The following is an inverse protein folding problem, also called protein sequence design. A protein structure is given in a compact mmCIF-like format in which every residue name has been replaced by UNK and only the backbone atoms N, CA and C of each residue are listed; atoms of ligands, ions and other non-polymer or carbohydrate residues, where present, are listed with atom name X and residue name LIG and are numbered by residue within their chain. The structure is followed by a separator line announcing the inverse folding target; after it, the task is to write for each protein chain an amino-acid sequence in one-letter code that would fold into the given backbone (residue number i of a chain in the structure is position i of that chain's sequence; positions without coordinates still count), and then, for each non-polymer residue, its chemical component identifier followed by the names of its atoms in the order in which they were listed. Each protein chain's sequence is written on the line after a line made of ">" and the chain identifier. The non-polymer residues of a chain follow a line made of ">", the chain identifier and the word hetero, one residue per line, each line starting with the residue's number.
data_IF_566169026293
#
_entry.id   IF_566169026293
#
_cell.length_a   1.000
_cell.length_b   1.000
_cell.length_c   1.000
_cell.angle_alpha   90.00
_cell.angle_beta   90.00
_cell.angle_gamma   90.00
#
_symmetry.space_group_name_H-M   'P 1'
#
loop_
_entity.id
_entity.type
_entity.pdbx_description
1 polymer ?
#
# COMPACT_ATOMS: atom_id res chain seq x y z
N UNK A 1 -17.85 2.88 -6.61
CA UNK A 1 -17.02 1.69 -7.15
C UNK A 1 -16.38 1.98 -8.58
N UNK A 2 -16.80 2.12 -9.51
CA UNK A 2 -16.61 2.73 -10.98
C UNK A 2 -15.05 3.58 -10.72
N UNK A 3 -15.53 5.05 -10.35
CA UNK A 3 -14.65 5.94 -10.10
C UNK A 3 -13.48 5.81 -8.92
N UNK A 4 -14.08 5.04 -7.69
CA UNK A 4 -12.73 4.51 -6.69
C UNK A 4 -11.85 3.26 -7.38
N UNK A 5 -12.67 3.32 -8.36
CA UNK A 5 -11.43 2.03 -8.93
C UNK A 5 -10.39 2.60 -9.90
N UNK A 6 -11.11 3.61 -10.87
CA UNK A 6 -10.00 4.43 -11.55
C UNK A 6 -9.34 5.68 -10.91
N UNK A 7 -9.55 5.96 -9.55
CA UNK A 7 -8.90 6.95 -8.28
C UNK A 7 -7.69 5.81 -8.00
N UNK A 8 -7.97 4.21 -7.85
CA UNK A 8 -6.77 3.18 -7.21
C UNK A 8 -6.03 3.09 -8.62
N UNK A 9 -6.41 2.93 -9.62
CA UNK A 9 -5.71 2.30 -10.83
C UNK A 9 -4.65 3.66 -11.24
N UNK A 10 -4.79 5.28 -10.90
CA UNK A 10 -4.11 6.23 -11.44
C UNK A 10 -3.09 6.24 -9.95
N UNK A 11 -3.81 6.37 -8.47
CA UNK A 11 -2.95 6.61 -7.30
C UNK A 11 -2.06 5.50 -6.86
N UNK A 12 -2.34 4.84 -7.45
CA UNK A 12 -1.50 3.44 -7.06
C UNK A 12 -0.43 2.93 -8.42
N UNK A 13 -0.60 3.68 -9.43
CA UNK A 13 0.36 3.38 -10.74
C UNK A 13 -0.21 2.16 -11.31
N UNK A 14 -1.51 1.83 -11.28
CA UNK A 14 -1.66 0.20 -11.43
C UNK A 14 -1.61 0.26 -12.91
N UNK A 15 -0.74 -0.85 -13.49
CA UNK A 15 -0.45 -1.27 -14.81
C UNK A 15 -0.82 -2.71 -15.26
N UNK A 16 -1.30 -2.91 -16.56
CA UNK A 16 -1.17 -4.00 -16.89
C UNK A 16 -0.34 -5.25 -16.60
N UNK A 17 1.24 -5.06 -16.25
CA UNK A 17 2.08 -5.83 -15.81
C UNK A 17 1.85 -6.13 -14.43
N UNK A 18 1.01 -4.93 -13.74
CA UNK A 18 0.89 -5.19 -12.08
C UNK A 18 0.57 -6.42 -11.67
N UNK A 19 0.97 -6.88 -10.47
CA UNK A 19 0.88 -7.90 -9.58
C UNK A 19 0.25 -7.68 -7.83
N UNK A 20 -0.78 -7.99 -7.75
CA UNK A 20 -1.27 -6.96 -6.48
C UNK A 20 -1.26 -8.48 -5.58
N UNK A 21 -0.83 -7.76 -4.25
CA UNK A 21 -1.26 -8.94 -3.32
C UNK A 21 -2.38 -8.36 -2.24
N UNK A 22 -3.19 -9.19 -1.99
CA UNK A 22 -4.59 -8.79 -1.31
C UNK A 22 -4.50 -8.89 0.19
N UNK A 23 -3.97 -8.49 1.39
CA UNK A 23 -4.16 -8.26 2.33
C UNK A 23 -5.44 -7.59 3.35
N UNK A 24 -5.60 -7.04 2.82
CA UNK A 24 -7.05 -6.55 3.54
C UNK A 24 -8.42 -7.50 2.62
N UNK A 25 -8.91 -7.84 3.41
CA UNK A 25 -9.68 -8.69 3.32
C UNK A 25 -11.48 -8.55 2.31
N UNK A 26 -11.49 -9.01 1.86
CA UNK A 26 -12.74 -8.76 0.88
C UNK A 26 -13.78 -8.48 1.30
N UNK A 27 -14.19 -8.40 2.65
CA UNK A 27 -15.41 -8.13 3.19
C UNK A 27 -15.34 -6.73 3.91
N UNK A 28 -13.89 -5.87 3.93
CA UNK A 28 -13.62 -5.01 4.22
C UNK A 28 -13.73 -4.41 3.25
N UNK A 29 -14.86 -2.72 3.37
CA UNK A 29 -15.09 -2.31 2.25
C UNK A 29 -14.50 -2.78 0.99
N UNK A 30 -14.61 -3.73 0.53
CA UNK A 30 -14.57 -5.13 -0.68
C UNK A 30 -12.81 -4.75 -0.88
N UNK A 31 -12.13 -4.89 0.13
CA UNK A 31 -10.70 -4.63 -0.30
C UNK A 31 -10.11 -3.29 -1.12
N UNK A 32 -10.97 -2.59 -0.14
CA UNK A 32 -10.64 -0.82 -0.99
C UNK A 32 -10.96 -0.64 -2.51
N UNK A 33 -11.72 -1.75 -2.70
CA UNK A 33 -11.93 -1.86 -4.12
C UNK A 33 -10.72 -2.06 -5.77
N UNK A 34 -9.73 -2.34 -4.49
CA UNK A 34 -8.58 -2.99 -5.49
C UNK A 34 -8.92 -4.17 -6.45
N UNK A 35 -9.99 -5.46 -5.96
CA UNK A 35 -10.39 -6.26 -6.54
C UNK A 35 -11.33 -5.62 -7.89
N UNK A 36 -11.65 -4.65 -8.09
CA UNK A 36 -12.26 -4.13 -9.49
C UNK A 36 -11.16 -3.42 -10.18
N UNK A 37 -10.72 -2.79 -9.56
CA UNK A 37 -9.14 -1.63 -10.03
C UNK A 37 -8.65 -2.84 -10.88
N UNK A 38 -7.78 -3.81 -9.92
CA UNK A 38 -6.55 -4.78 -10.61
C UNK A 38 -7.84 -5.30 -11.95
N UNK A 39 -8.73 -5.71 -11.64
CA UNK A 39 -9.75 -6.42 -12.52
C UNK A 39 -9.99 -5.43 -14.08
N UNK A 40 -10.59 -4.39 -14.13
CA UNK A 40 -10.69 -3.28 -14.98
C UNK A 40 -9.19 -3.52 -15.85
N UNK A 41 -8.17 -3.26 -15.29
CA UNK A 41 -6.75 -3.63 -16.04
C UNK A 41 -6.24 -4.63 -16.55
N UNK A 42 -7.29 -6.03 -16.40
CA UNK A 42 -6.71 -7.21 -16.53
C UNK A 42 -5.32 -7.81 -15.63
N UNK A 43 -4.73 -6.99 -14.60
CA UNK A 43 -3.61 -7.03 -13.86
C UNK A 43 -3.67 -8.56 -12.79
N UNK A 44 -3.08 -8.84 -12.61
CA UNK A 44 -3.32 -9.99 -12.15
C UNK A 44 -3.33 -10.37 -10.42
N UNK A 45 -4.13 -10.88 -9.84
CA UNK A 45 -4.46 -11.02 -8.23
C UNK A 45 -4.31 -11.79 -7.74
N UNK A 46 -3.21 -11.67 -6.68
CA UNK A 46 -2.55 -12.95 -5.70
C UNK A 46 -3.44 -12.83 -4.23
N UNK A 47 -3.85 -13.25 -4.10
CA UNK A 47 -5.29 -13.63 -2.83
C UNK A 47 -4.54 -14.91 -2.07
N UNK A 48 -4.17 -14.79 -0.41
CA UNK A 48 -3.68 -15.70 0.75
C UNK A 48 -5.06 -15.70 1.06
N UNK A 49 -5.50 -17.03 1.56
CA UNK A 49 -6.50 -17.43 2.65
C UNK A 49 -6.77 -17.03 3.86
N UNK A 50 -5.75 -16.13 4.35
CA UNK A 50 -5.52 -16.11 6.09
C UNK A 50 -4.14 -15.28 5.81
N UNK A 51 -3.86 -14.14 6.77
CA UNK A 51 -2.66 -13.27 7.01
C UNK A 51 -1.81 -14.53 7.72
N UNK A 52 -0.44 -14.37 6.86
CA UNK A 52 0.34 -15.42 7.05
C UNK A 52 1.84 -15.05 6.88
N UNK A 53 2.55 -14.69 7.94
CA UNK A 53 3.94 -13.48 7.44
C UNK A 53 5.03 -14.41 6.61
N UNK A 54 5.07 -16.03 6.93
CA UNK A 54 6.07 -16.64 6.30
C UNK A 54 5.29 -17.04 4.75
N UNK A 55 4.15 -16.98 4.38
CA UNK A 55 3.46 -17.12 3.35
C UNK A 55 3.82 -15.70 2.39
N UNK A 56 3.84 -14.88 3.14
CA UNK A 56 3.32 -13.47 2.45
C UNK A 56 4.67 -12.67 2.20
N UNK A 57 6.30 -13.55 2.77
CA UNK A 57 7.64 -13.10 2.33
C UNK A 57 7.84 -14.10 1.16
N UNK A 58 7.11 -15.23 1.34
CA UNK A 58 7.48 -16.05 0.13
C UNK A 58 6.78 -15.41 -1.17
N UNK A 59 5.64 -15.41 -0.94
CA UNK A 59 4.54 -14.83 -2.31
C UNK A 59 5.39 -13.28 -2.79
N UNK A 60 5.38 -12.33 -1.67
CA UNK A 60 6.29 -11.14 -2.31
C UNK A 60 7.00 -11.64 -3.64
N UNK A 61 8.43 -12.45 -3.06
CA UNK A 61 9.58 -13.15 -3.71
C UNK A 61 9.17 -13.82 -5.21
N UNK A 62 8.30 -14.96 -4.74
CA UNK A 62 7.84 -15.82 -5.86
C UNK A 62 7.23 -15.28 -7.04
N UNK A 63 5.82 -14.62 -6.73
CA UNK A 63 4.93 -13.98 -7.38
C UNK A 63 5.37 -12.33 -7.99
N UNK A 64 6.76 -12.25 -7.96
CA UNK A 64 6.85 -10.52 -8.16
C UNK A 64 6.05 -9.50 -8.02
N UNK A 65 5.56 -9.85 -6.80
CA UNK A 65 4.28 -8.73 -6.29
C UNK A 65 4.97 -7.07 -6.51
N UNK A 66 4.52 -6.50 -7.33
CA UNK A 66 4.90 -5.01 -7.41
C UNK A 66 3.36 -4.12 -6.37
N UNK A 67 2.37 -4.58 -6.35
CA UNK A 67 1.21 -3.81 -5.33
C UNK A 67 0.95 -4.77 -3.89
N UNK A 68 0.63 -3.80 -2.98
CA UNK A 68 -0.48 -4.62 -1.60
C UNK A 68 -1.13 -3.26 -1.29
N UNK A 69 -2.16 -3.88 -0.43
CA UNK A 69 -2.77 -2.92 0.28
C UNK A 69 -2.94 -3.74 1.73
N UNK A 70 -2.74 -2.98 2.78
CA UNK A 70 -2.42 -3.55 3.87
C UNK A 70 -2.67 -1.98 5.06
N UNK A 71 -3.55 -2.48 6.44
CA UNK A 71 -3.22 -1.86 7.67
C UNK A 71 -2.12 -1.87 8.52
N UNK A 72 -1.39 -0.37 9.03
CA UNK A 72 -0.07 -0.31 9.40
C UNK A 72 -0.24 -1.24 10.16
N UNK A 73 -0.98 -2.09 11.19
CA UNK A 73 -0.89 -2.96 11.70
C UNK A 73 0.10 -4.48 11.49
N UNK A 74 -0.63 -4.76 10.20
CA UNK A 74 -0.39 -5.86 9.05
C UNK A 74 1.56 -5.27 8.67
N UNK A 75 1.45 -3.91 8.18
CA UNK A 75 2.78 -3.81 7.65
C UNK A 75 3.37 -3.80 8.98
N UNK A 76 3.42 -3.54 9.90
CA UNK A 76 4.49 -3.10 11.22
C UNK A 76 5.00 -4.66 11.34
N UNK A 77 4.29 -6.22 11.37
CA UNK A 77 4.78 -7.63 10.88
C UNK A 77 5.20 -8.09 10.12
N UNK A 78 4.75 -7.43 8.96
CA UNK A 78 5.63 -7.95 7.47
C UNK A 78 7.16 -7.41 7.61
N UNK A 79 7.42 -6.18 8.00
CA UNK A 79 8.94 -5.24 8.21
C UNK A 79 10.21 -5.63 9.35
N UNK A 80 8.97 -6.47 10.26
CA UNK A 80 9.85 -6.92 11.66
C UNK A 80 9.97 -8.57 11.39
N UNK A 81 9.25 -9.13 10.18
CA UNK A 81 9.64 -10.62 10.39
C UNK A 81 10.56 -11.00 10.19
N UNK A 82 11.57 -12.16 10.59
CA UNK A 82 12.64 -12.89 10.33
C UNK A 82 12.67 -12.81 9.06
N UNK A 83 12.22 -13.01 8.21
CA UNK A 83 12.54 -13.18 6.74
C UNK A 83 12.30 -12.16 6.08
N UNK A 84 12.29 -10.79 6.71
CA UNK A 84 11.33 -9.51 6.38
C UNK A 84 13.23 -9.48 5.46
N UNK A 85 13.51 -8.76 3.94
CA UNK A 85 14.82 -8.03 3.48
C UNK A 85 14.46 -7.66 2.45
N UNK A 86 15.14 -6.32 1.95
CA UNK A 86 14.81 -5.72 1.40
C UNK A 86 14.57 -6.25 -0.12
N UNK A 87 13.15 -5.73 -0.64
CA UNK A 87 13.04 -6.64 -2.06
C UNK A 87 13.74 -6.46 -3.44
N UNK A 88 13.76 -6.96 -4.09
CA UNK A 88 15.05 -6.21 -5.06
C UNK A 88 14.43 -5.05 -6.02
N UNK A 89 13.07 -5.01 -6.20
CA UNK A 89 12.49 -4.25 -6.91
C UNK A 89 11.66 -3.03 -5.68
N UNK A 90 11.56 -2.46 -5.91
CA UNK A 90 10.38 -1.00 -5.14
C UNK A 90 8.91 -2.15 -5.54
N UNK A 91 7.97 -1.56 -4.31
CA UNK A 91 6.29 -2.18 -4.76
C UNK A 91 5.95 -1.07 -3.91
N UNK A 92 4.85 -0.90 -4.75
CA UNK A 92 3.88 -0.16 -4.24
C UNK A 92 2.61 -0.25 -2.80
N UNK A 93 2.73 0.33 -1.93
CA UNK A 93 1.73 -0.13 -0.64
C UNK A 93 1.34 0.63 -0.03
N UNK A 94 -0.35 0.51 -0.57
CA UNK A 94 -1.12 1.18 -0.16
C UNK A 94 -1.67 1.24 1.74
N UNK A 95 -1.33 1.68 2.01
CA UNK A 95 -2.09 1.45 3.62
C UNK A 95 -2.57 3.06 4.49
N UNK A 96 -3.45 2.12 4.90
CA UNK A 96 -5.19 2.69 5.20
C UNK A 96 -5.38 2.23 6.81
N UNK A 97 -6.31 3.01 7.13
CA UNK A 97 -7.15 2.80 8.31
C UNK A 97 -6.65 2.90 9.64
N UNK A 98 -5.67 3.48 9.46
CA UNK A 98 -5.02 4.65 10.99
C UNK A 98 -3.53 5.22 10.22
N UNK A 99 -3.26 5.75 11.12
CA UNK A 99 -1.67 6.95 10.27
C UNK A 99 -0.97 5.90 10.47
N UNK A 100 0.17 5.15 9.82
CA UNK A 100 1.61 4.76 9.75
C UNK A 100 2.24 6.23 10.99
N UNK A 101 3.31 5.02 11.48
CA UNK A 101 4.24 6.16 12.07
C UNK A 101 5.54 6.82 11.02
N UNK A 102 5.93 7.79 11.17
CA UNK A 102 7.33 8.05 10.30
C UNK A 102 8.59 6.73 10.63
N UNK A 103 8.54 6.03 11.84
CA UNK A 103 9.46 5.14 11.90
C UNK A 103 8.91 3.60 10.90
N UNK A 104 7.71 3.33 10.96
CA UNK A 104 7.30 2.37 10.25
C UNK A 104 7.19 2.51 8.51
N UNK A 105 6.83 4.09 7.90
CA UNK A 105 7.16 4.53 6.79
C UNK A 105 8.60 4.12 6.11
N UNK A 106 9.81 4.89 7.38
CA UNK A 106 11.03 4.52 7.23
C UNK A 106 11.59 3.26 6.68
N UNK A 107 11.16 2.45 7.57
CA UNK A 107 11.50 1.07 7.83
C UNK A 107 11.25 0.26 6.62
N UNK A 108 9.49 0.83 6.00
CA UNK A 108 9.12 0.24 4.94
C UNK A 108 9.92 0.17 3.27
N UNK A 109 10.08 1.41 3.61
CA UNK A 109 11.02 1.71 2.26
C UNK A 109 12.77 1.29 2.14
N UNK A 110 13.16 1.36 3.32
CA UNK A 110 14.60 0.41 3.75
C UNK A 110 14.50 -0.93 2.95
N UNK A 111 13.28 -1.79 2.63
CA UNK A 111 12.66 -3.15 2.54
C UNK A 111 12.16 -2.39 0.89
N UNK A 112 12.05 -1.73 0.41
CA UNK A 112 11.66 -1.22 -0.81
C UNK A 112 9.94 -1.27 -0.99
N UNK A 113 9.61 -1.37 -0.21
CA UNK A 113 7.84 -1.01 0.39
C UNK A 113 7.64 0.42 0.29
N UNK A 114 7.12 1.04 -1.17
CA UNK A 114 7.17 2.43 -1.46
C UNK A 114 5.90 2.81 -0.10
N UNK A 115 5.25 3.95 0.51
CA UNK A 115 4.41 3.97 1.26
C UNK A 115 3.62 4.78 0.42
N UNK A 116 2.06 4.70 -0.12
CA UNK A 116 1.46 5.11 -0.38
C UNK A 116 0.22 5.54 0.68
N UNK A 117 0.18 5.98 1.61
CA UNK A 117 -0.72 6.36 2.35
C UNK A 117 -2.01 7.39 2.10
N UNK A 118 -2.79 6.59 2.55
CA UNK A 118 -4.32 6.89 2.18
C UNK A 118 -5.61 6.98 3.09
N UNK A 119 -6.13 7.94 3.31
CA UNK A 119 -7.53 7.69 3.96
C UNK A 119 -8.43 7.66 3.39
N UNK A 120 -9.95 6.70 4.40
CA UNK A 120 -11.29 6.13 3.46
C UNK A 120 -12.07 5.97 4.50
N UNK A 121 -13.09 5.62 4.35
CA UNK A 121 -13.98 5.44 5.37
C UNK A 121 -14.92 4.10 4.62
N UNK A 122 -15.35 3.25 5.35
CA UNK A 122 -16.30 2.22 5.07
C UNK A 122 -17.58 3.01 4.30
N UNK A 123 -18.15 3.42 4.50
CA UNK A 123 -19.13 4.61 4.07
C UNK A 123 -18.90 5.15 2.15
N UNK A 124 -17.93 5.00 2.42
CA UNK A 124 -16.98 5.73 1.16
C UNK A 124 -16.42 4.20 0.30
N UNK A 125 -16.22 3.25 0.88
CA UNK A 125 -15.58 2.13 -0.01
C UNK A 125 -14.52 2.19 0.04
N UNK A 126 -13.58 2.93 1.00
CA UNK A 126 -12.30 2.87 1.11
C UNK A 126 -11.36 4.25 0.92
N UNK A 127 -10.07 4.47 0.10
CA UNK A 127 -9.47 5.62 0.15
C UNK A 127 -9.86 6.38 -0.50
N UNK A 128 -9.91 7.57 -0.10
CA UNK A 128 -10.53 8.95 -0.89
C UNK A 128 -10.10 10.19 -1.15
N UNK A 129 -8.83 10.23 0.22
CA UNK A 129 -8.00 11.26 0.13
C UNK A 129 -6.65 10.23 0.36
N UNK A 130 -5.39 11.09 -0.25
CA UNK A 130 -4.33 10.93 -0.28
C UNK A 130 -3.41 12.28 0.13
N UNK A 131 -2.38 12.14 0.82
CA UNK A 131 -1.44 13.25 1.14
C UNK A 131 -0.10 13.01 -0.17
N UNK A 132 -0.35 14.01 -1.10
CA UNK A 132 0.99 13.79 -1.97
C UNK A 132 2.17 14.49 -1.61
N UNK A 133 2.91 13.59 -2.46
CA UNK A 133 4.52 14.31 -2.03
C UNK A 133 4.28 15.47 -2.65
N UNK A 134 5.23 16.73 -1.85
CA UNK A 134 5.27 18.36 -2.58
C UNK A 134 6.51 18.52 -2.96
N UNK A 135 6.63 19.96 -3.38
CA UNK A 135 7.57 20.00 -4.34
C UNK A 135 8.52 20.65 -2.67
N UNK A 136 9.81 20.41 -2.20
CA UNK A 136 11.00 20.69 -1.64
C UNK A 136 10.95 19.49 -0.84
N UNK A 137 10.01 17.92 -0.53
CA UNK A 137 10.45 17.54 0.56
C UNK A 137 11.39 16.58 -0.30
N UNK A 138 11.74 16.33 -0.95
CA UNK A 138 13.29 16.17 -1.55
C UNK A 138 14.27 16.04 -1.02
N UNK A 139 14.23 17.72 -0.41
CA UNK A 139 15.35 18.62 0.25
C UNK A 139 15.30 17.81 1.71
N UNK A 140 14.42 17.52 2.17
CA UNK A 140 13.92 16.96 3.93
C UNK A 140 15.04 15.98 4.46
N UNK A 141 14.95 15.56 5.41
CA UNK A 141 15.74 14.56 5.81
C UNK A 141 14.77 13.55 6.18
N UNK A 142 15.00 12.28 6.21
CA UNK A 142 14.20 11.32 5.92
C UNK A 142 12.91 10.95 6.84
N UNK A 143 13.23 11.94 7.85
CA UNK A 143 12.35 11.34 9.56
C UNK A 143 11.56 12.48 9.10
N UNK A 144 12.02 13.94 8.93
CA UNK A 144 11.33 15.07 8.24
C UNK A 144 9.99 14.63 7.29
N UNK A 145 10.71 13.91 6.07
CA UNK A 145 9.73 13.59 5.06
C UNK A 145 8.60 12.43 5.35
N UNK A 146 9.06 11.71 6.30
CA UNK A 146 8.52 10.62 6.43
C UNK A 146 7.44 11.48 7.77
N UNK A 147 6.83 12.12 8.35
CA UNK A 147 6.64 13.32 9.40
C UNK A 147 5.35 13.87 8.29
N UNK A 148 6.17 14.21 6.96
CA UNK A 148 4.99 14.95 6.20
C UNK A 148 4.09 13.68 5.29
N UNK A 149 4.52 12.65 4.79
CA UNK A 149 4.12 11.24 4.64
C UNK A 149 2.66 10.89 5.57
N UNK A 150 3.14 10.89 6.84
CA UNK A 150 2.31 10.18 7.42
C UNK A 150 0.99 10.68 7.46
N UNK A 151 0.72 12.38 7.42
CA UNK A 151 -0.45 12.99 6.81
C UNK A 151 -1.33 12.58 6.23
N UNK A 152 -2.79 12.94 6.84
CA UNK A 152 -4.19 12.49 5.64
C UNK A 152 -4.39 13.64 5.09
N UNK A 153 -4.03 14.05 3.82
CA UNK A 153 -4.57 14.92 2.62
C UNK A 153 -3.22 16.50 3.14
N UNK A 154 -3.61 16.99 2.76
CA UNK A 154 -2.74 18.35 2.39
C UNK A 154 -3.24 18.95 2.66
N UNK A 155 -2.73 20.49 3.35
CA UNK A 155 -2.77 21.81 3.75
C UNK A 155 -2.59 22.68 2.49
N UNK A 156 -3.62 23.06 2.21
CA UNK A 156 -3.57 24.34 1.15
C UNK A 156 -3.06 25.77 1.66
#
# INVERSE_FOLDING_TARGET
>A
MYLAALGNIIEAQLRLDSVHLFLVPLFHANSWIFPYSVTAISATHVMIRKVDYDLIWDVLRRENVTHLNGAPTIMIQIVHHPQAVKLPKPIMCTVAGSAPTATLIARMNDLNMDVCHVYGLTETYGPTTKAYHQPGWDSLSLDDRAMQLSRQGDRL
#
